data_IF_036591759683
#
_entry.id   IF_036591759683
#
_cell.length_a   1.000
_cell.length_b   1.000
_cell.length_c   1.000
_cell.angle_alpha   90.00
_cell.angle_beta   90.00
_cell.angle_gamma   90.00
#
_symmetry.space_group_name_H-M   'P 1'
#
loop_
_entity.id
_entity.type
_entity.pdbx_description
1 polymer ?
#
# COMPACT_ATOMS: atom_id res chain seq x y z
N UNK A 1 -4.08 16.70 19.07
CA UNK A 1 -2.56 16.15 19.86
C UNK A 1 -1.59 17.54 19.48
N UNK A 2 -1.24 18.58 19.17
CA UNK A 2 -0.11 19.27 18.85
C UNK A 2 -0.10 20.44 19.15
N UNK A 3 -1.77 20.78 19.84
CA UNK A 3 -1.47 22.51 20.15
C UNK A 3 -1.15 22.31 21.61
N UNK A 4 -0.09 23.08 22.17
CA UNK A 4 -0.15 22.96 23.66
C UNK A 4 0.67 22.27 24.29
N UNK A 5 1.22 20.98 23.85
CA UNK A 5 2.16 19.56 24.59
C UNK A 5 3.25 19.80 24.02
N UNK A 6 4.02 19.45 24.78
CA UNK A 6 5.82 19.09 24.10
C UNK A 6 5.67 17.64 23.90
N UNK A 7 5.92 18.03 22.35
CA UNK A 7 5.88 16.48 21.28
C UNK A 7 7.41 16.34 20.63
N UNK A 8 7.64 14.76 21.02
CA UNK A 8 9.33 14.48 20.12
C UNK A 8 8.94 14.07 18.88
N UNK A 9 9.78 14.35 18.04
CA UNK A 9 9.56 14.10 17.03
C UNK A 9 10.83 13.28 16.74
N UNK A 10 10.78 11.72 16.59
CA UNK A 10 12.12 10.95 16.53
C UNK A 10 11.93 10.36 14.66
N UNK A 11 13.33 10.26 14.33
CA UNK A 11 12.88 9.71 13.02
C UNK A 11 14.12 9.00 12.68
N UNK A 12 13.95 7.21 12.38
CA UNK A 12 14.80 6.21 12.45
C UNK A 12 14.64 5.76 10.94
N UNK A 13 15.77 5.75 10.48
CA UNK A 13 16.34 5.32 9.71
C UNK A 13 17.09 3.84 9.81
N UNK A 14 16.98 2.52 9.32
CA UNK A 14 18.12 1.61 9.69
C UNK A 14 19.06 1.74 8.41
N UNK A 15 20.27 2.04 8.54
CA UNK A 15 21.41 2.22 8.03
C UNK A 15 22.27 1.48 8.05
N UNK A 16 22.80 0.52 6.90
CA UNK A 16 24.14 -0.54 7.42
C UNK A 16 25.13 0.23 6.89
N UNK A 17 25.96 0.47 7.92
CA UNK A 17 27.38 0.96 7.97
C UNK A 17 28.43 -0.04 8.16
N UNK A 18 28.87 -0.43 7.02
CA UNK A 18 30.04 -1.94 6.70
C UNK A 18 31.14 -1.49 5.80
N UNK A 19 31.86 -0.25 6.74
CA UNK A 19 33.31 0.12 5.73
C UNK A 19 34.23 -1.55 5.30
N UNK A 20 34.43 -2.27 5.98
CA UNK A 20 35.05 -3.36 5.40
C UNK A 20 34.67 -3.62 4.40
N UNK A 21 33.85 -3.60 3.35
CA UNK A 21 32.88 -4.02 2.34
C UNK A 21 33.05 -3.41 1.99
N UNK A 22 33.33 -1.90 1.72
CA UNK A 22 33.14 -0.64 0.99
C UNK A 22 31.54 0.22 1.27
N UNK A 23 30.65 -0.20 2.24
CA UNK A 23 29.47 0.30 2.26
C UNK A 23 29.69 1.43 3.70
N UNK A 24 29.80 2.56 3.23
CA UNK A 24 30.06 3.35 3.96
C UNK A 24 29.28 4.63 3.73
N UNK A 25 28.54 5.02 3.23
CA UNK A 25 27.04 5.70 3.24
C UNK A 25 26.60 5.90 4.79
N UNK A 26 26.11 6.76 4.60
CA UNK A 26 25.45 7.36 6.15
C UNK A 26 24.26 8.51 5.60
N UNK A 27 22.83 8.13 6.15
CA UNK A 27 22.05 9.37 5.68
C UNK A 27 22.12 10.35 5.73
N UNK A 28 22.16 11.69 5.48
CA UNK A 28 21.87 13.17 6.21
C UNK A 28 20.58 13.65 6.32
N UNK A 29 19.85 13.60 7.26
CA UNK A 29 18.02 13.71 7.35
C UNK A 29 17.91 15.57 7.54
N UNK A 30 17.00 15.59 7.26
CA UNK A 30 16.48 17.46 7.76
C UNK A 30 15.38 17.12 7.48
N UNK A 31 14.32 17.21 8.55
CA UNK A 31 12.58 17.34 8.83
C UNK A 31 12.30 18.32 9.33
N UNK A 32 11.30 19.06 8.60
CA UNK A 32 10.46 20.18 8.59
C UNK A 32 8.89 20.05 9.02
N UNK A 33 8.96 20.42 9.83
CA UNK A 33 6.81 20.08 10.09
C UNK A 33 6.68 21.59 9.28
N UNK A 34 5.72 21.59 8.51
CA UNK A 34 5.22 23.04 8.13
C UNK A 34 3.26 22.86 8.71
N UNK A 35 3.18 23.48 9.74
CA UNK A 35 1.77 23.55 10.20
C UNK A 35 1.04 25.29 9.88
N UNK A 36 0.10 24.85 9.44
CA UNK A 36 -0.83 25.72 8.76
C UNK A 36 -1.97 26.40 9.70
N UNK A 37 -2.03 27.54 9.75
CA UNK A 37 -2.93 28.05 10.51
C UNK A 37 -4.93 28.28 10.24
N UNK A 38 -5.40 27.84 10.89
CA UNK A 38 -6.61 27.73 10.32
C UNK A 38 -7.74 27.48 11.67
N UNK A 39 -8.72 27.35 11.92
CA UNK A 39 -10.00 26.52 12.71
C UNK A 39 -9.81 24.73 13.18
N UNK A 40 -9.80 25.11 13.90
CA UNK A 40 -9.82 23.01 14.58
C UNK A 40 -10.97 22.67 13.56
N UNK A 41 -10.34 21.30 12.83
CA UNK A 41 -11.27 21.06 11.97
C UNK A 41 -12.17 20.05 12.92
N UNK A 42 -13.85 20.01 12.67
CA UNK A 42 -14.25 19.39 13.65
C UNK A 42 -14.35 18.10 14.32
N UNK A 43 -14.58 17.32 15.15
CA UNK A 43 -14.70 16.19 14.76
C UNK A 43 -13.61 14.94 14.70
N UNK A 44 -11.66 16.02 15.16
CA UNK A 44 -11.10 15.07 15.07
C UNK A 44 -10.75 14.01 16.14
N UNK A 45 -9.91 12.30 16.43
CA UNK A 45 -9.83 12.13 16.58
C UNK A 45 -8.84 12.33 17.98
N UNK A 46 -9.44 11.87 19.20
CA UNK A 46 -8.77 12.50 20.41
C UNK A 46 -7.55 11.28 21.41
N UNK A 47 -8.02 10.11 20.83
CA UNK A 47 -6.93 9.15 21.45
C UNK A 47 -6.79 8.36 20.15
N UNK A 48 -5.03 7.87 20.24
CA UNK A 48 -4.75 6.63 19.56
C UNK A 48 -4.06 5.67 20.24
N UNK A 49 -4.05 4.51 19.87
CA UNK A 49 -3.56 3.20 20.00
C UNK A 49 -2.47 2.74 19.08
N UNK A 50 -1.14 3.03 19.64
CA UNK A 50 -0.24 2.20 18.22
C UNK A 50 -0.59 0.38 18.08
N UNK A 51 -0.41 0.12 16.55
CA UNK A 51 -0.98 -1.06 15.87
C UNK A 51 0.51 -1.76 16.74
N UNK A 52 0.23 -2.79 17.13
CA UNK A 52 1.20 -4.05 17.48
C UNK A 52 2.44 -3.59 18.13
N UNK A 53 2.60 -2.64 18.69
CA UNK A 53 4.01 -1.84 19.11
C UNK A 53 4.93 -2.51 19.37
N UNK A 54 6.22 -2.61 18.92
CA UNK A 54 7.38 -3.91 19.37
C UNK A 54 7.91 -3.13 20.81
N UNK A 55 9.15 -4.07 20.94
CA UNK A 55 9.43 -3.35 22.14
C UNK A 55 10.01 -2.32 22.73
N UNK A 56 10.45 -1.40 21.49
CA UNK A 56 10.47 -0.55 21.68
C UNK A 56 9.34 1.04 21.57
N UNK A 57 8.13 0.30 21.92
CA UNK A 57 7.25 1.59 21.68
C UNK A 57 6.67 1.53 20.35
N UNK A 58 7.33 0.92 19.19
CA UNK A 58 7.22 1.70 17.97
C UNK A 58 6.15 0.79 17.21
N UNK A 59 5.07 1.03 16.90
CA UNK A 59 3.64 0.36 15.58
C UNK A 59 4.77 -0.15 14.34
N UNK A 60 5.25 -0.75 14.38
CA UNK A 60 6.36 -1.70 13.37
C UNK A 60 6.22 -3.65 13.10
N UNK A 61 5.95 -4.46 12.21
CA UNK A 61 5.90 -5.61 12.69
C UNK A 61 6.67 -6.11 11.17
N UNK A 62 6.76 -7.44 11.69
CA UNK A 62 7.62 -7.72 10.18
C UNK A 62 6.52 -9.50 10.11
N UNK A 63 5.54 -9.57 9.05
CA UNK A 63 4.98 -11.01 8.47
C UNK A 63 6.08 -11.32 7.58
N UNK A 64 5.88 -13.04 7.74
CA UNK A 64 6.65 -13.81 6.74
C UNK A 64 6.38 -15.31 6.64
N UNK A 65 6.41 -16.19 6.27
CA UNK A 65 6.41 -17.67 5.45
C UNK A 65 5.49 -18.45 6.90
N UNK A 66 6.43 -17.81 8.19
CA UNK A 66 6.33 -18.81 9.19
C UNK A 66 5.65 -18.37 10.59
N UNK A 67 5.33 -17.04 10.49
CA UNK A 67 4.39 -15.80 11.55
C UNK A 67 4.22 -14.64 10.58
N UNK A 68 3.04 -15.56 10.03
CA UNK A 68 2.15 -14.70 8.76
C UNK A 68 0.82 -13.83 9.69
N UNK A 69 0.81 -14.24 10.54
CA UNK A 69 0.01 -13.51 11.51
C UNK A 69 0.70 -13.03 13.00
N UNK A 70 0.33 -11.63 13.39
CA UNK A 70 0.46 -11.50 14.83
C UNK A 70 -0.92 -11.07 15.69
N UNK A 71 -0.95 -11.55 16.74
CA UNK A 71 -2.35 -11.52 17.62
C UNK A 71 -1.76 -10.43 18.65
N UNK A 72 -2.43 -9.58 19.52
CA UNK A 72 -2.32 -8.73 20.32
C UNK A 72 -3.64 -8.25 20.85
N UNK A 73 -3.57 -7.83 22.38
CA UNK A 73 -4.64 -7.71 23.40
C UNK A 73 -4.56 -5.54 23.16
N UNK A 74 -5.82 -5.34 23.02
CA UNK A 74 -5.88 -4.11 23.29
C UNK A 74 -7.05 -3.75 23.96
N UNK A 75 -6.80 -2.48 24.61
CA UNK A 75 -7.81 -2.19 25.72
C UNK A 75 -8.39 -0.79 25.17
N UNK A 76 -9.63 -0.49 25.32
CA UNK A 76 -10.48 0.74 24.50
C UNK A 76 -10.64 1.87 25.44
N UNK A 77 -10.47 3.10 25.77
CA UNK A 77 -11.48 3.90 27.11
C UNK A 77 -12.91 3.54 26.31
N UNK A 78 -13.55 3.40 27.79
CA UNK A 78 -15.15 3.11 27.81
C UNK A 78 -15.97 4.39 26.97
N UNK A 79 -15.38 5.39 27.16
CA UNK A 79 -15.99 6.33 26.29
C UNK A 79 -15.63 6.48 24.57
N UNK A 80 -15.17 5.50 24.39
CA UNK A 80 -14.61 5.32 22.95
C UNK A 80 -16.33 5.19 22.20
N UNK A 81 -16.81 6.21 21.03
CA UNK A 81 -18.24 5.83 20.37
C UNK A 81 -17.55 6.07 18.60
N UNK A 82 -16.35 6.33 18.45
CA UNK A 82 -15.86 5.99 16.68
C UNK A 82 -14.24 5.11 16.68
N UNK A 83 -14.24 4.33 15.66
CA UNK A 83 -12.78 3.83 16.17
C UNK A 83 -12.63 3.47 14.57
N UNK A 84 -11.34 4.13 14.16
CA UNK A 84 -10.86 3.60 12.51
C UNK A 84 -9.46 3.60 12.59
N UNK A 85 -8.81 2.44 11.55
CA UNK A 85 -8.05 1.84 11.67
C UNK A 85 -6.94 2.60 10.81
N UNK A 86 -5.91 2.77 10.92
CA UNK A 86 -5.05 3.68 9.72
C UNK A 86 -3.65 2.79 9.60
N UNK A 87 -3.39 2.27 8.64
CA UNK A 87 -2.36 0.74 8.11
C UNK A 87 -1.45 1.27 6.96
N UNK A 88 -0.21 0.88 7.38
CA UNK A 88 0.52 1.30 6.81
C UNK A 88 1.16 -0.45 6.05
N UNK A 89 1.30 -0.32 5.01
CA UNK A 89 1.99 -1.97 4.63
C UNK A 89 3.01 -1.90 3.47
N UNK A 90 4.32 -2.84 3.49
CA UNK A 90 5.57 -2.60 2.54
C UNK A 90 5.35 -4.57 2.35
N UNK A 91 6.01 -4.35 1.44
CA UNK A 91 6.58 -6.29 0.71
C UNK A 91 8.54 -5.38 0.62
N UNK A 92 8.50 -6.62 1.72
CA UNK A 92 10.10 -6.62 1.31
C UNK A 92 10.60 -8.27 0.84
N UNK A 93 12.48 -8.14 0.39
CA UNK A 93 12.44 -9.21 -0.14
C UNK A 93 12.19 -9.89 -0.94
N UNK A 94 11.32 -10.96 -1.74
CA UNK A 94 10.76 -11.17 -3.10
C UNK A 94 9.40 -10.64 -3.24
N UNK A 95 9.07 -10.14 -2.15
CA UNK A 95 7.59 -9.59 -2.01
C UNK A 95 7.55 -8.38 -2.44
N UNK A 96 9.30 -7.50 -2.59
CA UNK A 96 8.80 -5.98 -3.31
C UNK A 96 8.67 -5.95 -4.21
N UNK A 97 8.58 -7.13 -5.02
CA UNK A 97 7.52 -7.54 -6.68
C UNK A 97 6.57 -8.96 -6.50
N UNK A 98 5.71 -8.71 -5.25
CA UNK A 98 5.16 -9.72 -4.55
C UNK A 98 4.04 -10.02 -6.05
N UNK A 99 3.81 -9.07 -6.50
CA UNK A 99 2.63 -8.88 -7.91
C UNK A 99 3.13 -9.85 -9.33
N UNK A 100 4.03 -10.05 -9.00
CA UNK A 100 5.08 -10.68 -10.34
C UNK A 100 5.59 -12.60 -9.55
N UNK A 101 5.31 -12.75 -8.28
CA UNK A 101 5.63 -14.20 -7.57
C UNK A 101 4.49 -14.39 -7.11
N UNK A 102 4.28 -16.17 -7.40
CA UNK A 102 3.18 -16.70 -6.98
C UNK A 102 2.83 -17.00 -5.43
N UNK A 103 1.79 -17.05 -5.10
CA UNK A 103 0.75 -16.78 -5.79
C UNK A 103 0.74 -14.61 -5.67
N UNK A 104 0.58 -14.39 -6.77
CA UNK A 104 0.64 -13.21 -7.11
C UNK A 104 -0.44 -11.98 -6.64
N UNK A 105 -0.53 -12.26 -5.54
CA UNK A 105 -2.05 -11.82 -4.51
C UNK A 105 -1.73 -11.69 -2.77
N UNK A 106 -2.02 -10.55 -2.55
CA UNK A 106 -1.50 -10.52 -0.85
C UNK A 106 -2.80 -9.19 -0.42
N UNK A 107 -3.28 -10.09 0.31
CA UNK A 107 -4.35 -9.37 1.21
C UNK A 107 -4.02 -8.95 2.79
N UNK A 108 -3.82 -7.95 3.43
CA UNK A 108 -3.58 -7.96 4.81
C UNK A 108 -5.32 -8.05 5.28
N UNK A 109 -5.61 -8.71 6.37
CA UNK A 109 -6.71 -9.17 6.89
C UNK A 109 -6.66 -8.85 8.31
N UNK A 110 -7.49 -7.56 9.01
CA UNK A 110 -7.42 -7.27 10.08
C UNK A 110 -8.94 -8.10 11.07
N UNK A 111 -8.47 -8.54 12.12
CA UNK A 111 -9.67 -9.04 12.77
C UNK A 111 -9.79 -8.75 14.36
N UNK A 112 -11.03 -7.98 14.64
CA UNK A 112 -10.90 -7.45 16.35
C UNK A 112 -12.23 -8.89 16.90
N UNK A 113 -11.30 -8.96 17.97
CA UNK A 113 -12.41 -10.51 18.72
C UNK A 113 -12.75 -11.07 18.08
N UNK A 114 -12.07 -11.98 17.03
CA UNK A 114 -11.99 -13.02 16.03
C UNK A 114 -13.11 -12.09 15.27
N UNK A 115 -13.66 -11.45 14.78
CA UNK A 115 -14.55 -10.96 13.77
C UNK A 115 -13.58 -10.26 12.72
N UNK A 116 -13.76 -10.31 11.45
CA UNK A 116 -13.00 -9.98 10.78
C UNK A 116 -12.92 -8.70 10.03
N UNK A 117 -12.51 -7.62 10.62
CA UNK A 117 -12.83 -5.90 10.36
C UNK A 117 -12.48 -5.28 9.34
N UNK A 118 -11.24 -5.74 8.62
CA UNK A 118 -11.07 -4.89 7.58
C UNK A 118 -10.29 -5.96 6.72
N UNK A 119 -9.98 -5.53 5.38
CA UNK A 119 -9.03 -6.47 4.24
C UNK A 119 -8.62 -5.19 3.69
N UNK A 120 -7.37 -4.73 3.95
CA UNK A 120 -6.28 -4.45 2.41
C UNK A 120 -6.05 -4.81 1.33
N UNK A 121 -5.64 -4.31 0.17
CA UNK A 121 -4.87 -5.21 -0.66
C UNK A 121 -4.19 -3.85 -1.00
N UNK A 122 -2.51 -4.24 -0.91
CA UNK A 122 -1.66 -3.35 -0.99
C UNK A 122 -1.48 -3.15 -2.47
N UNK A 123 -1.44 -1.84 -2.67
CA UNK A 123 -0.64 -0.99 -3.93
C UNK A 123 0.43 -1.34 -4.29
N UNK A 124 0.50 -2.00 -5.95
CA UNK A 124 1.94 -2.66 -6.42
C UNK A 124 2.79 -1.25 -6.87
N UNK A 125 3.48 -1.29 -5.37
CA UNK A 125 4.47 -0.11 -5.43
C UNK A 125 6.02 -0.43 -6.27
N UNK A 126 6.25 0.41 -7.00
CA UNK A 126 7.26 0.03 -7.50
C UNK A 126 8.57 0.96 -7.13
N UNK A 127 9.69 0.95 -6.78
CA UNK A 127 10.68 1.39 -5.90
C UNK A 127 11.80 1.92 -7.48
N UNK A 128 13.04 2.68 -7.01
CA UNK A 128 13.47 3.77 -8.32
C UNK A 128 14.52 2.82 -8.75
N UNK A 129 14.55 1.57 -8.65
CA UNK A 129 15.31 0.45 -9.11
C UNK A 129 14.62 -0.81 -9.49
N UNK A 130 13.32 -0.50 -9.41
CA UNK A 130 12.11 -1.75 -9.65
C UNK A 130 12.20 -2.24 -10.85
N UNK A 131 12.19 -3.71 -11.18
CA UNK A 131 11.99 -4.04 -12.60
C UNK A 131 12.76 -3.70 -13.26
N UNK A 132 13.13 -2.35 -14.34
CA UNK A 132 13.93 -1.88 -14.86
C UNK A 132 14.74 -0.50 -14.32
N UNK A 133 16.00 -0.66 -13.58
CA UNK A 133 16.36 0.48 -13.09
C UNK A 133 16.89 2.15 -13.71
N UNK A 134 16.31 1.74 -15.00
CA UNK A 134 16.23 3.06 -16.04
C UNK A 134 15.21 3.80 -16.04
N UNK A 135 14.03 2.74 -15.89
CA UNK A 135 12.79 3.47 -15.99
C UNK A 135 12.47 4.79 -15.21
N UNK A 136 13.21 4.90 -13.75
CA UNK A 136 12.49 5.50 -12.69
C UNK A 136 13.79 6.88 -12.60
N UNK A 137 14.51 6.86 -13.92
CA UNK A 137 15.18 7.79 -13.71
C UNK A 137 14.51 9.22 -15.08
N UNK A 138 14.77 10.40 -14.74
CA UNK A 138 14.26 11.29 -13.21
C UNK A 138 13.12 10.84 -12.51
N UNK A 139 11.77 10.24 -13.08
CA UNK A 139 10.52 9.97 -12.79
C UNK A 139 10.40 8.76 -11.16
N UNK A 140 10.00 8.68 -10.32
CA UNK A 140 9.90 7.45 -9.93
C UNK A 140 8.29 7.22 -10.12
N UNK A 141 7.76 5.99 -9.89
CA UNK A 141 6.51 5.61 -9.94
C UNK A 141 5.27 5.76 -9.20
N UNK A 142 4.44 5.30 -9.47
CA UNK A 142 2.69 5.94 -8.83
C UNK A 142 3.39 5.45 -7.05
N UNK A 143 3.43 6.44 -6.01
CA UNK A 143 3.64 6.04 -5.09
C UNK A 143 4.37 6.05 -4.29
N UNK A 144 5.47 5.76 -5.05
CA UNK A 144 6.78 5.52 -4.40
C UNK A 144 7.77 6.74 -3.39
N UNK A 145 7.48 7.96 -4.04
CA UNK A 145 7.77 8.90 -3.17
C UNK A 145 7.03 9.17 -1.94
N UNK A 146 5.96 8.59 -1.58
CA UNK A 146 5.08 8.97 -0.26
C UNK A 146 5.33 7.55 0.86
N UNK A 147 6.18 6.79 0.14
CA UNK A 147 6.68 5.29 0.70
C UNK A 147 5.04 4.61 1.58
N UNK A 148 3.81 4.37 0.47
CA UNK A 148 2.80 4.07 0.19
C UNK A 148 2.08 5.03 1.19
N UNK A 149 0.77 5.48 0.71
CA UNK A 149 -0.63 5.46 1.53
C UNK A 149 -1.10 4.45 2.43
N UNK A 150 -1.21 5.55 3.13
CA UNK A 150 -2.53 4.55 4.24
C UNK A 150 -3.42 4.10 3.76
N UNK A 151 -3.86 2.97 4.38
CA UNK A 151 -5.38 2.19 4.22
C UNK A 151 -5.81 2.75 5.45
N UNK A 152 -6.92 2.72 5.53
CA UNK A 152 -7.86 3.13 6.66
C UNK A 152 -9.32 2.44 6.40
N UNK A 153 -9.78 1.70 7.30
CA UNK A 153 -11.03 1.11 8.18
C UNK A 153 -11.58 1.48 9.22
N UNK A 154 -12.97 1.99 8.96
CA UNK A 154 -14.11 1.87 10.19
C UNK A 154 -14.10 0.66 11.09
N UNK A 155 -13.74 0.75 11.96
CA UNK A 155 -13.92 -0.26 12.64
C UNK A 155 -15.71 -0.13 14.01
N UNK A 156 -15.70 0.76 13.83
CA UNK A 156 -17.04 1.35 14.77
C UNK A 156 -18.02 0.23 15.52
N UNK A 157 -18.81 -0.45 14.56
CA UNK A 157 -19.61 -1.51 14.72
C UNK A 157 -18.84 -2.35 16.13
N UNK A 158 -18.05 -2.65 15.20
CA UNK A 158 -17.24 -3.98 16.48
C UNK A 158 -17.15 -3.94 17.60
N UNK A 159 -16.88 -2.55 18.24
CA UNK A 159 -17.35 -2.55 19.30
C UNK A 159 -18.07 -3.03 20.03
N UNK A 160 -19.53 -3.20 19.42
CA UNK A 160 -20.35 -3.91 20.50
C UNK A 160 -19.62 -5.36 21.12
N UNK A 161 -18.84 -6.03 20.44
CA UNK A 161 -18.45 -6.86 21.02
C UNK A 161 -17.30 -6.62 21.97
N UNK A 162 -16.82 -5.66 22.97
CA UNK A 162 -15.98 -5.36 24.02
C UNK A 162 -14.96 -4.66 23.26
N UNK A 163 -14.24 -3.80 24.87
CA UNK A 163 -13.28 -2.79 24.74
C UNK A 163 -12.32 -3.44 25.05
N UNK A 164 -11.93 -4.77 25.66
CA UNK A 164 -11.35 -5.06 26.34
C UNK A 164 -11.26 -6.29 25.06
N UNK A 165 -10.41 -6.48 24.27
CA UNK A 165 -10.67 -7.37 22.93
C UNK A 165 -8.86 -7.52 22.58
N UNK A 166 -8.89 -8.22 21.74
CA UNK A 166 -7.42 -8.71 20.75
C UNK A 166 -7.66 -8.18 19.38
N UNK A 167 -6.91 -7.32 18.81
CA UNK A 167 -6.63 -7.71 17.20
C UNK A 167 -5.56 -8.22 16.71
N UNK A 168 -5.78 -8.83 15.33
CA UNK A 168 -4.99 -9.90 15.08
C UNK A 168 -5.01 -9.00 13.61
N UNK A 169 -3.74 -9.12 12.94
CA UNK A 169 -3.49 -8.65 11.55
C UNK A 169 -2.86 -10.18 10.69
N UNK A 170 -2.97 -10.49 9.56
CA UNK A 170 -2.68 -11.70 8.67
C UNK A 170 -2.49 -10.82 7.36
N UNK A 171 -1.03 -11.65 7.00
CA UNK A 171 -1.26 -11.48 5.67
C UNK A 171 -1.22 -12.59 4.67
N UNK A 172 -2.06 -12.59 3.72
CA UNK A 172 -2.66 -13.77 2.92
C UNK A 172 -1.41 -14.44 2.32
N UNK A 173 -1.38 -15.44 1.62
CA UNK A 173 -0.56 -16.08 0.62
C UNK A 173 1.16 -16.31 0.96
N UNK A 174 1.74 -15.98 2.22
CA UNK A 174 3.10 -15.86 2.63
C UNK A 174 3.60 -17.50 2.45
N UNK A 175 2.79 -18.17 3.15
CA UNK A 175 3.16 -19.69 3.35
C UNK A 175 3.16 -20.22 1.87
N UNK A 176 2.14 -20.35 1.41
CA UNK A 176 1.91 -20.95 0.09
C UNK A 176 3.01 -20.33 -1.00
N UNK A 177 3.78 -19.15 -0.93
CA UNK A 177 4.44 -18.50 -1.99
C UNK A 177 5.99 -19.34 -1.82
N UNK A 178 6.00 -19.47 0.21
CA UNK A 178 7.51 -20.57 0.35
C UNK A 178 7.06 -21.57 -0.64
N UNK A 179 5.96 -22.72 -0.34
CA UNK A 179 5.69 -23.59 -0.63
C UNK A 179 5.85 -23.70 -2.06
N UNK A 180 5.77 -22.62 -2.99
CA UNK A 180 5.77 -22.77 -4.32
C UNK A 180 7.46 -22.40 -4.77
N UNK A 181 8.10 -21.70 -3.97
CA UNK A 181 8.91 -21.23 -4.65
C UNK A 181 10.54 -21.83 -3.78
N UNK A 182 9.68 -22.45 -2.59
CA UNK A 182 11.34 -23.08 -2.11
C UNK A 182 12.01 -22.38 -0.96
N UNK A 183 11.73 -20.92 -0.96
CA UNK A 183 12.57 -20.04 -0.36
C UNK A 183 11.80 -19.63 0.56
N UNK A 184 12.24 -19.04 1.44
CA UNK A 184 11.68 -18.52 2.84
C UNK A 184 11.71 -16.79 2.76
N UNK A 185 12.01 -15.86 1.18
CA UNK A 185 12.42 -14.51 1.34
C UNK A 185 11.20 -13.29 1.04
N UNK A 186 10.03 -13.97 1.81
CA UNK A 186 9.01 -13.49 1.54
C UNK A 186 8.78 -12.22 2.38
N UNK A 187 8.66 -11.26 3.02
CA UNK A 187 8.39 -10.39 4.20
C UNK A 187 7.47 -9.43 4.07
N UNK A 188 6.76 -8.20 4.76
CA UNK A 188 5.82 -7.46 4.77
C UNK A 188 5.78 -6.41 5.97
N UNK A 189 6.23 -5.32 6.13
CA UNK A 189 6.42 -4.78 6.73
C UNK A 189 5.10 -3.87 7.28
N UNK A 190 4.35 -4.08 8.45
CA UNK A 190 3.06 -3.39 8.93
C UNK A 190 3.36 -2.27 9.84
N UNK A 191 2.96 -0.84 10.21
CA UNK A 191 2.64 -0.38 10.95
C UNK A 191 1.39 0.34 10.94
N UNK A 192 1.08 1.28 11.90
CA UNK A 192 -0.32 1.90 12.08
C UNK A 192 -1.44 2.04 13.38
N UNK A 193 -1.80 2.94 13.39
CA UNK A 193 -2.68 3.31 14.86
C UNK A 193 -4.37 3.22 14.28
N UNK A 194 -4.73 3.10 15.88
CA UNK A 194 -6.37 2.38 15.62
C UNK A 194 -6.31 4.25 16.25
N UNK A 195 -7.37 5.07 15.59
CA UNK A 195 -7.77 6.25 15.56
C UNK A 195 -8.77 5.98 16.69
N UNK A 196 -9.06 6.34 17.78
CA UNK A 196 -10.28 6.71 18.56
C UNK A 196 -10.89 8.14 18.99
N UNK A 197 -12.27 8.00 18.47
CA UNK A 197 -12.79 9.54 19.22
C UNK A 197 -13.13 8.91 20.31
N UNK A 198 -12.96 9.63 21.78
CA UNK A 198 -13.65 8.92 23.06
C UNK A 198 -14.58 10.34 23.96
N UNK A 199 -15.24 9.63 24.60
CA UNK A 199 -16.16 11.06 25.10
C UNK A 199 -16.70 9.89 26.37
N UNK A 200 -15.24 10.55 27.40
CA UNK A 200 -15.40 9.93 28.85
C UNK A 200 -16.65 10.28 29.98
N UNK A 201 -17.78 10.99 29.64
CA UNK A 201 -18.60 11.60 30.07
C UNK A 201 -19.84 10.75 29.54
N UNK A 202 -19.39 9.57 28.87
CA UNK A 202 -20.72 8.96 28.00
C UNK A 202 -20.04 7.60 28.06
N UNK A 203 -20.26 6.86 28.97
CA UNK A 203 -19.25 5.30 28.64
C UNK A 203 -20.32 4.59 28.04
N UNK A 204 -19.74 3.86 26.64
CA UNK A 204 -20.24 2.44 26.73
C UNK A 204 -20.97 0.94 27.41
N UNK A 205 -21.80 0.86 27.99
CA UNK A 205 -22.07 -0.03 28.94
C UNK A 205 -22.51 -0.83 27.94
N UNK A 206 -23.06 -1.16 26.82
CA UNK A 206 -23.06 -2.50 25.94
C UNK A 206 -23.22 -2.75 24.46
N UNK A 207 -23.22 -3.35 23.69
CA UNK A 207 -23.12 -3.31 22.51
C UNK A 207 -24.10 -4.76 21.93
N UNK A 208 -24.99 -4.25 20.92
CA UNK A 208 -25.66 -5.55 19.63
C UNK A 208 -25.53 -5.40 18.40
N UNK A 209 -24.24 -6.10 18.19
CA UNK A 209 -24.46 -6.63 16.63
C UNK A 209 -25.96 -6.76 15.93
N UNK A 210 -26.22 -6.15 15.05
CA UNK A 210 -27.62 -6.31 14.52
C UNK A 210 -27.63 -7.03 13.30
N UNK A 211 -26.11 -7.22 12.76
CA UNK A 211 -25.83 -7.98 11.26
C UNK A 211 -24.23 -8.02 11.44
N UNK A 212 -23.90 -8.85 11.41
CA UNK A 212 -22.40 -9.64 11.45
C UNK A 212 -22.58 -10.42 10.39
N UNK A 213 -21.86 -9.82 8.71
CA UNK A 213 -21.61 -10.99 7.93
C UNK A 213 -20.19 -10.57 7.02
N UNK A 214 -19.31 -11.71 7.35
CA UNK A 214 -18.02 -11.42 6.51
C UNK A 214 -17.70 -12.65 5.86
N UNK A 215 -17.04 -12.16 4.71
CA UNK A 215 -16.26 -13.81 3.81
C UNK A 215 -15.15 -13.41 3.18
N UNK A 216 -14.08 -14.33 3.26
CA UNK A 216 -12.92 -14.27 1.98
C UNK A 216 -12.82 -15.26 1.67
N UNK A 217 -12.76 -15.25 0.63
CA UNK A 217 -12.28 -16.24 -0.59
C UNK A 217 -11.21 -15.72 -1.25
N UNK A 218 -10.47 -16.64 -1.60
CA UNK A 218 -9.01 -17.20 -2.42
C UNK A 218 -9.51 -17.88 -2.95
N UNK A 219 -9.25 -18.38 -4.39
CA UNK A 219 -9.32 -19.31 -4.90
C UNK A 219 -8.02 -20.30 -4.73
N UNK A 220 -7.12 -19.70 -4.27
CA UNK A 220 -5.36 -20.07 -4.65
C UNK A 220 -5.27 -20.14 -6.22
N UNK A 221 -3.59 -20.90 -5.81
CA UNK A 221 -2.47 -20.61 -6.87
C UNK A 221 -3.34 -21.42 -7.99
N UNK A 222 -3.55 -21.13 -9.51
CA UNK A 222 -4.36 -22.17 -10.48
C UNK A 222 -3.31 -22.08 -11.47
N UNK A 223 -2.51 -23.59 -11.87
CA UNK A 223 -1.24 -23.60 -12.89
C UNK A 223 -1.83 -24.61 -14.05
N UNK A 224 -1.34 -24.41 -14.99
CA UNK A 224 -2.08 -24.84 -16.38
C UNK A 224 -0.64 -24.81 -17.51
N UNK A 225 -0.40 -25.41 -18.41
CA UNK A 225 0.57 -24.95 -19.52
C UNK A 225 0.24 -24.81 -21.10
N UNK A 226 0.44 -24.00 -21.60
CA UNK A 226 -0.35 -23.63 -22.69
C UNK A 226 0.75 -24.42 -23.66
N UNK A 227 -0.09 -24.85 -24.83
CA UNK A 227 0.40 -25.64 -26.33
C UNK A 227 1.55 -25.18 -26.60
N UNK A 228 2.08 -23.58 -26.00
CA UNK A 228 3.68 -23.33 -26.74
C UNK A 228 4.81 -23.87 -25.32
N UNK A 229 4.43 -24.22 -24.35
CA UNK A 229 5.01 -24.97 -23.33
C UNK A 229 5.27 -23.41 -22.50
N UNK A 230 4.56 -22.75 -22.64
CA UNK A 230 3.81 -21.85 -21.37
C UNK A 230 3.64 -22.48 -19.99
N UNK A 231 3.90 -22.03 -18.59
CA UNK A 231 3.52 -22.01 -17.53
C UNK A 231 2.35 -20.45 -17.70
N UNK A 232 0.94 -20.79 -17.72
CA UNK A 232 -0.23 -20.34 -16.96
C UNK A 232 -0.40 -20.25 -15.42
N UNK A 233 -0.26 -19.07 -15.01
CA UNK A 233 -0.96 -19.12 -13.66
C UNK A 233 -2.30 -17.80 -13.82
N UNK A 234 -2.98 -18.82 -12.73
CA UNK A 234 -4.20 -17.55 -12.78
C UNK A 234 -4.91 -17.83 -10.92
N UNK A 235 -5.18 -16.70 -10.40
CA UNK A 235 -6.02 -16.58 -9.20
C UNK A 235 -6.94 -15.38 -9.04
N UNK A 236 -7.96 -15.61 -8.05
CA UNK A 236 -9.07 -14.91 -8.20
C UNK A 236 -9.67 -14.62 -6.61
N UNK A 237 -10.15 -13.98 -6.16
CA UNK A 237 -11.12 -13.96 -4.73
C UNK A 237 -11.89 -12.96 -4.82
N UNK A 238 -12.54 -12.38 -3.32
CA UNK A 238 -13.35 -11.74 -3.40
C UNK A 238 -13.80 -11.76 -1.98
N UNK A 239 -14.18 -10.52 -1.18
CA UNK A 239 -14.48 -10.52 0.22
C UNK A 239 -15.67 -9.42 0.35
N UNK A 240 -16.33 -9.55 1.60
CA UNK A 240 -17.32 -8.67 1.97
C UNK A 240 -17.41 -8.67 3.40
N UNK A 241 -18.10 -7.28 3.90
CA UNK A 241 -17.62 -7.61 5.40
C UNK A 241 -19.00 -6.30 5.03
N UNK A 242 -20.00 -6.33 6.19
CA UNK A 242 -21.32 -5.80 6.44
C UNK A 242 -21.69 -6.22 7.64
N UNK A 243 -21.29 -4.88 8.87
CA UNK A 243 -21.93 -4.89 10.19
C UNK A 243 -22.35 -3.59 10.22
N UNK A 244 -23.98 -4.09 11.03
CA UNK A 244 -24.55 -3.02 12.06
C UNK A 244 -24.69 -3.31 13.34
N UNK A 245 -24.39 -1.93 14.35
CA UNK A 245 -24.49 -2.53 15.47
C UNK A 245 -25.14 -1.30 16.18
N UNK A 246 -25.88 -1.08 17.25
CA UNK A 246 -26.19 -0.84 18.08
C UNK A 246 -25.46 -0.64 19.55
N UNK A 247 -24.87 0.79 19.38
CA UNK A 247 -24.04 1.05 20.62
C UNK A 247 -24.65 1.21 21.95
N UNK A 248 -24.79 1.05 22.99
CA UNK A 248 -25.38 1.57 24.54
C UNK A 248 -24.51 2.50 24.85
N UNK A 249 -24.70 3.52 24.98
CA UNK A 249 -23.51 4.56 26.11
C UNK A 249 -24.57 5.20 27.10
N UNK A 250 -24.57 5.49 28.48
CA UNK A 250 -24.43 5.68 29.47
C UNK A 250 -25.63 6.82 29.36
N UNK A 251 -25.71 8.13 27.96
CA UNK A 251 -26.78 8.96 27.60
C UNK A 251 -27.31 8.73 26.79
N UNK A 252 -27.48 7.63 25.92
CA UNK A 252 -28.16 7.62 24.64
C UNK A 252 -27.52 6.35 23.88
N UNK A 253 -27.91 5.95 22.87
CA UNK A 253 -27.64 4.93 21.73
C UNK A 253 -27.35 5.09 20.61
N UNK A 254 -26.46 4.68 19.85
CA UNK A 254 -25.85 5.14 18.35
C UNK A 254 -26.29 3.85 17.79
N UNK A 255 -26.47 4.22 16.26
CA UNK A 255 -25.84 2.97 15.48
C UNK A 255 -24.89 3.33 14.72
N UNK A 256 -23.90 2.52 14.27
CA UNK A 256 -22.74 2.54 13.66
C UNK A 256 -23.34 1.27 12.39
N UNK A 257 -22.43 1.42 11.29
CA UNK A 257 -22.19 0.56 9.95
C UNK A 257 -21.51 0.82 9.24
N UNK A 258 -20.61 -0.46 9.25
CA UNK A 258 -19.66 -0.65 7.94
C UNK A 258 -19.85 -1.35 7.24
N UNK A 259 -19.40 -1.14 6.04
CA UNK A 259 -19.20 -2.18 4.88
C UNK A 259 -18.02 -2.36 3.93
N UNK A 260 -17.71 -2.78 3.30
CA UNK A 260 -16.58 -3.22 2.90
C UNK A 260 -16.75 -4.25 1.82
N UNK A 261 -16.52 -4.05 0.60
CA UNK A 261 -16.25 -5.29 -0.28
C UNK A 261 -15.29 -5.18 -1.62
N UNK A 262 -14.73 -6.08 -1.76
CA UNK A 262 -13.48 -6.20 -2.40
C UNK A 262 -13.32 -7.21 -3.44
N UNK A 263 -12.44 -7.17 -4.78
CA UNK A 263 -12.81 -8.20 -5.73
C UNK A 263 -10.91 -8.37 -6.33
N UNK A 264 -10.67 -9.36 -6.39
CA UNK A 264 -8.65 -9.13 -7.05
C UNK A 264 -8.38 -10.17 -7.79
N UNK A 265 -8.14 -10.09 -9.67
CA UNK A 265 -7.62 -11.25 -10.01
C UNK A 265 -6.74 -10.80 -10.64
N UNK A 266 -5.57 -11.96 -10.75
CA UNK A 266 -4.22 -12.01 -11.23
C UNK A 266 -4.27 -13.36 -12.54
N UNK A 267 -3.46 -12.72 -13.07
CA UNK A 267 -3.35 -13.87 -14.36
C UNK A 267 -1.58 -13.07 -14.54
N UNK A 268 -1.00 -14.55 -15.11
CA UNK A 268 0.20 -14.54 -15.62
C UNK A 268 0.72 -15.77 -16.52
N UNK A 269 1.54 -15.56 -17.47
CA UNK A 269 2.07 -16.35 -18.48
C UNK A 269 3.60 -16.42 -18.71
N UNK A 270 4.37 -17.21 -18.08
CA UNK A 270 5.86 -17.41 -17.81
C UNK A 270 6.46 -18.34 -18.46
N UNK A 271 8.14 -18.24 -18.45
CA UNK A 271 8.97 -19.16 -18.24
C UNK A 271 9.93 -18.33 -17.57
N UNK A 272 11.75 -19.27 -17.93
CA UNK A 272 12.71 -18.90 -17.23
C UNK A 272 13.09 -17.81 -17.99
N UNK A 273 12.57 -16.85 -19.22
CA UNK A 273 12.87 -16.14 -20.16
C UNK A 273 12.09 -14.65 -20.07
N UNK A 274 10.91 -15.20 -19.91
CA UNK A 274 9.90 -14.32 -20.04
C UNK A 274 8.72 -14.16 -18.87
N UNK A 275 8.17 -13.36 -18.82
CA UNK A 275 6.70 -13.04 -17.65
C UNK A 275 5.65 -12.00 -18.11
N UNK A 276 4.40 -12.49 -18.48
CA UNK A 276 3.33 -11.53 -18.53
C UNK A 276 2.48 -11.75 -17.43
N UNK A 277 2.30 -10.12 -17.12
CA UNK A 277 1.29 -10.04 -16.03
C UNK A 277 0.27 -9.27 -15.32
N UNK A 278 -0.73 -9.54 -15.39
CA UNK A 278 -2.08 -8.71 -14.88
C UNK A 278 -2.17 -8.97 -13.77
N UNK A 279 -2.42 -8.01 -13.37
CA UNK A 279 -3.30 -8.11 -11.68
C UNK A 279 -4.23 -6.67 -11.88
N UNK A 280 -5.64 -6.92 -11.05
CA UNK A 280 -6.33 -6.02 -10.70
C UNK A 280 -7.60 -6.26 -9.70
N UNK A 281 -7.09 -4.71 -8.76
CA UNK A 281 -7.85 -5.51 -7.15
C UNK A 281 -8.89 -4.00 -7.64
N UNK A 282 -10.16 -4.14 -6.98
CA UNK A 282 -10.90 -3.21 -7.13
C UNK A 282 -11.97 -3.50 -5.58
N UNK A 283 -12.13 -2.50 -4.85
CA UNK A 283 -13.02 -2.60 -3.87
C UNK A 283 -13.52 -1.33 -3.27
N UNK A 284 -14.76 -1.18 -2.17
CA UNK A 284 -15.06 -0.21 -1.57
C UNK A 284 -15.32 -0.22 -0.03
N UNK A 285 -15.07 0.67 0.36
CA UNK A 285 -15.53 0.93 2.06
C UNK A 285 -16.13 1.97 2.50
N UNK A 286 -17.72 1.06 2.91
CA UNK A 286 -18.61 2.46 3.34
C UNK A 286 -18.51 2.56 5.06
N UNK A 287 -18.49 3.45 5.42
CA UNK A 287 -19.13 3.82 7.07
C UNK A 287 -20.14 4.69 7.40
N UNK A 288 -20.89 5.12 8.59
CA UNK A 288 -21.94 5.64 8.52
C UNK A 288 -22.22 5.23 10.25
N UNK A 289 -21.91 6.40 11.18
CA UNK A 289 -22.15 6.32 12.47
C UNK A 289 -23.23 7.32 12.70
N UNK A 290 -24.60 7.09 13.60
CA UNK A 290 -25.93 8.27 13.59
C UNK A 290 -25.51 8.40 15.62
N UNK A 291 -25.01 10.00 15.47
CA UNK A 291 -24.66 10.40 17.03
C UNK A 291 -25.90 10.49 17.77
N UNK A 292 -26.43 10.40 19.12
CA UNK A 292 -27.35 10.56 19.76
C UNK A 292 -28.04 12.18 19.57
N UNK A 293 -27.37 12.71 18.98
CA UNK A 293 -27.65 14.40 18.39
C UNK A 293 -28.63 14.56 17.58
N UNK A 294 -28.52 12.97 16.74
CA UNK A 294 -28.80 12.73 15.50
C UNK A 294 -27.63 13.25 14.27
N UNK A 295 -26.77 14.03 14.33
CA UNK A 295 -25.70 13.88 13.63
C UNK A 295 -25.17 12.71 12.92
N UNK A 296 -25.14 12.34 11.57
CA UNK A 296 -24.61 11.61 10.78
C UNK A 296 -23.28 12.13 10.82
N UNK A 297 -22.23 10.72 10.45
CA UNK A 297 -20.52 10.59 10.19
C UNK A 297 -21.10 9.70 8.60
N UNK A 298 -20.44 9.73 7.99
CA UNK A 298 -20.12 9.54 6.56
C UNK A 298 -18.91 9.34 5.96
N UNK A 299 -18.45 8.32 5.74
CA UNK A 299 -16.98 8.19 4.85
C UNK A 299 -17.25 6.55 3.57
N UNK A 300 -16.63 7.32 2.54
CA UNK A 300 -16.75 6.37 1.45
C UNK A 300 -15.33 5.98 0.76
N UNK A 301 -14.82 5.08 0.17
CA UNK A 301 -13.86 4.93 -0.17
C UNK A 301 -13.94 4.31 -1.44
N UNK A 302 -13.63 4.26 -2.63
CA UNK A 302 -13.56 3.09 -3.81
C UNK A 302 -12.04 3.12 -4.32
N UNK A 303 -11.66 2.09 -4.34
CA UNK A 303 -10.36 1.92 -4.96
C UNK A 303 -10.15 1.25 -6.04
N UNK A 304 -9.11 0.86 -7.32
CA UNK A 304 -9.21 0.38 -8.09
C UNK A 304 -7.05 0.24 -8.74
N UNK A 305 -6.87 -0.30 -8.58
CA UNK A 305 -5.27 -0.75 -8.54
C UNK A 305 -5.28 -1.62 -9.74
N UNK A 306 -4.44 -1.61 -11.27
CA UNK A 306 -4.46 -2.69 -12.03
C UNK A 306 -2.89 -2.00 -12.52
N UNK A 307 -2.38 -3.51 -12.54
CA UNK A 307 -0.89 -2.85 -13.21
C UNK A 307 -1.02 -3.99 -14.12
N UNK A 308 -0.77 -3.99 -15.39
CA UNK A 308 0.10 -4.89 -16.87
C UNK A 308 1.52 -4.67 -16.84
N UNK A 309 2.22 -5.99 -16.75
CA UNK A 309 3.75 -5.90 -16.99
C UNK A 309 3.93 -6.56 -18.07
N UNK A 310 5.04 -6.91 -18.72
CA UNK A 310 5.86 -7.32 -19.51
C UNK A 310 7.33 -7.80 -19.38
N UNK A 311 7.94 -8.77 -18.87
CA UNK A 311 9.59 -8.68 -18.83
C UNK A 311 10.19 -9.51 -19.62
N UNK A 312 11.12 -9.68 -20.21
CA UNK A 312 11.77 -10.53 -21.24
C UNK A 312 13.38 -10.57 -20.44
N UNK A 313 13.66 -11.13 -20.13
CA UNK A 313 15.41 -11.06 -19.69
C UNK A 313 16.07 -12.51 -20.18
N UNK A 314 17.46 -12.43 -20.37
CA UNK A 314 18.28 -13.63 -20.63
C UNK A 314 19.91 -13.06 -20.44
N UNK A 315 20.24 -14.31 -19.86
CA UNK A 315 21.81 -13.98 -19.31
C UNK A 315 22.74 -14.90 -20.24
N UNK A 316 23.73 -14.49 -21.17
CA UNK A 316 24.51 -15.09 -21.95
C UNK A 316 25.78 -15.57 -21.39
N UNK A 317 26.41 -16.81 -20.84
CA UNK A 317 27.26 -16.78 -20.07
C UNK A 317 28.44 -16.72 -21.30
N UNK A 318 29.77 -15.87 -21.28
CA UNK A 318 30.72 -15.56 -22.52
C UNK A 318 31.61 -16.39 -21.80
N UNK A 319 31.89 -17.34 -20.76
CA UNK A 319 32.64 -18.26 -20.40
C UNK A 319 32.45 -19.60 -19.40
N UNK A 320 33.30 -20.37 -19.25
CA UNK A 320 32.99 -21.79 -18.47
C UNK A 320 32.12 -21.94 -16.99
N UNK A 321 30.88 -22.04 -17.46
CA UNK A 321 29.94 -21.67 -16.25
C UNK A 321 30.11 -22.47 -14.66
N UNK A 322 31.12 -23.39 -14.96
CA UNK A 322 32.16 -24.19 -13.70
C UNK A 322 32.97 -23.38 -13.06
N UNK A 323 33.53 -22.23 -13.07
CA UNK A 323 34.31 -21.97 -12.93
C UNK A 323 34.09 -20.11 -12.38
N UNK A 324 34.19 -19.82 -11.45
CA UNK A 324 33.91 -18.06 -10.65
C UNK A 324 34.87 -17.61 -10.99
N UNK A 325 35.15 -16.16 -11.09
CA UNK A 325 34.50 -15.60 -11.74
C UNK A 325 34.36 -16.08 -13.31
N UNK A 326 33.09 -15.34 -14.08
CA UNK A 326 33.11 -15.67 -15.49
C UNK A 326 32.59 -14.63 -16.05
N UNK A 327 32.83 -14.01 -17.45
CA UNK A 327 31.93 -13.34 -18.08
C UNK A 327 30.07 -13.37 -18.45
N UNK A 328 28.99 -12.21 -18.40
CA UNK A 328 28.14 -13.06 -19.10
C UNK A 328 27.79 -11.27 -19.59
N UNK A 329 26.84 -11.46 -20.93
CA UNK A 329 25.94 -10.56 -21.22
C UNK A 329 24.64 -10.47 -21.08
N UNK A 330 24.04 -9.55 -20.53
CA UNK A 330 22.64 -9.52 -19.91
C UNK A 330 21.70 -8.61 -21.17
N UNK A 331 20.92 -9.08 -21.51
CA UNK A 331 19.54 -8.28 -21.94
C UNK A 331 18.57 -8.50 -21.29
N UNK A 332 17.84 -7.51 -21.00
CA UNK A 332 16.21 -7.32 -20.43
C UNK A 332 15.25 -5.85 -21.62
N UNK A 333 13.92 -6.64 -21.88
CA UNK A 333 13.38 -5.88 -22.09
C UNK A 333 12.17 -5.43 -21.30
N UNK A 334 11.78 -4.44 -20.50
CA UNK A 334 10.35 -4.56 -19.59
C UNK A 334 9.17 -3.50 -20.22
N UNK A 335 7.94 -3.84 -19.98
CA UNK A 335 6.90 -2.63 -19.92
C UNK A 335 6.21 -2.49 -18.56
N UNK A 336 5.73 -1.45 -18.51
CA UNK A 336 4.89 -1.41 -17.23
C UNK A 336 3.61 -0.44 -17.44
N UNK A 337 2.40 -1.26 -17.34
CA UNK A 337 1.47 0.15 -17.29
C UNK A 337 0.75 -0.16 -15.46
N UNK A 338 0.58 1.07 -14.84
CA UNK A 338 0.15 0.92 -13.55
C UNK A 338 -0.87 2.57 -13.58
N UNK A 339 -1.76 1.74 -13.17
CA UNK A 339 -3.23 2.83 -12.39
C UNK A 339 -2.89 3.15 -10.72
N UNK A 340 -3.62 4.05 -10.50
CA UNK A 340 -3.97 4.27 -9.64
C UNK A 340 -5.45 5.15 -9.43
N UNK A 341 -6.88 4.43 -9.21
CA UNK A 341 -8.36 5.11 -9.24
C UNK A 341 -8.14 5.11 -7.74
N UNK A 342 -9.06 6.42 -7.41
CA UNK A 342 -8.98 6.42 -6.03
C UNK A 342 -10.61 7.72 -5.92
N UNK A 343 -11.71 7.03 -5.30
CA UNK A 343 -12.84 8.26 -4.70
C UNK A 343 -13.37 8.23 -3.55
N UNK A 344 -13.24 9.02 -2.79
CA UNK A 344 -13.10 9.77 -1.69
C UNK A 344 -14.58 10.10 -1.21
N UNK A 345 -14.75 10.02 -0.49
CA UNK A 345 -15.58 11.08 0.10
C UNK A 345 -16.63 10.79 1.71
N UNK A 346 -16.28 12.15 2.20
CA UNK A 346 -17.09 11.93 3.59
C UNK A 346 -17.76 12.90 4.32
N UNK A 347 -18.38 12.82 5.46
CA UNK A 347 -19.36 13.90 5.71
C UNK A 347 -19.41 13.80 7.09
N UNK A 348 -18.92 14.86 7.90
CA UNK A 348 -19.09 15.58 9.05
C UNK A 348 -19.89 16.35 9.29
N UNK A 349 -20.33 16.72 10.28
CA UNK A 349 -21.31 17.60 10.86
C UNK A 349 -20.54 18.96 10.51
N UNK A 350 -21.12 19.63 9.80
CA UNK A 350 -20.64 21.20 8.98
C UNK A 350 -19.77 21.10 7.93
N UNK A 351 -19.13 19.81 7.69
CA UNK A 351 -18.18 19.79 6.06
C UNK A 351 -18.30 18.57 5.60
N UNK A 352 -18.38 18.52 4.33
CA UNK A 352 -18.42 17.66 3.35
C UNK A 352 -16.76 17.82 2.71
N UNK A 353 -16.03 16.39 2.41
CA UNK A 353 -15.14 16.55 1.07
C UNK A 353 -15.59 15.22 0.11
N UNK A 354 -14.79 15.57 -0.61
CA UNK A 354 -14.78 14.59 -2.04
C UNK A 354 -13.18 14.93 -2.48
N UNK A 355 -12.53 13.89 -3.06
CA UNK A 355 -11.57 13.29 -3.93
C UNK A 355 -11.87 12.46 -4.91
N UNK A 356 -11.37 12.79 -5.97
CA UNK A 356 -11.54 11.84 -7.08
C UNK A 356 -9.80 12.13 -8.04
N UNK A 357 -9.71 11.05 -8.12
CA UNK A 357 -8.09 10.72 -7.89
C UNK A 357 -7.50 9.75 -9.23
N UNK A 358 -7.23 9.97 -10.38
CA UNK A 358 -6.64 8.62 -11.36
C UNK A 358 -4.99 9.16 -11.55
N UNK A 359 -4.71 8.52 -11.50
CA UNK A 359 -3.07 8.99 -11.64
C UNK A 359 -2.54 7.12 -12.55
N UNK A 360 -2.30 7.17 -14.15
CA UNK A 360 -1.87 6.34 -15.43
C UNK A 360 -0.80 6.68 -15.13
N UNK A 361 0.36 5.45 -15.07
CA UNK A 361 1.61 5.34 -15.41
C UNK A 361 2.07 3.81 -16.60
N UNK A 362 2.79 4.78 -17.90
CA UNK A 362 3.22 3.80 -18.61
C UNK A 362 4.70 4.12 -18.66
N UNK A 363 5.38 2.75 -18.87
CA UNK A 363 6.68 2.34 -18.76
C UNK A 363 7.50 1.52 -19.65
N UNK A 364 8.25 1.75 -20.64
CA UNK A 364 9.40 0.72 -21.37
C UNK A 364 10.65 1.04 -21.23
N UNK A 365 11.11 -0.10 -20.44
CA UNK A 365 12.90 -0.37 -20.60
C UNK A 365 13.35 -1.19 -21.88
N UNK A 366 14.58 -0.52 -21.86
CA UNK A 366 15.64 -1.63 -22.54
C UNK A 366 16.81 -1.53 -21.48
N UNK A 367 17.84 -2.95 -21.38
CA UNK A 367 19.10 -2.23 -20.49
C UNK A 367 19.89 -3.73 -21.22
N UNK A 368 21.14 -3.39 -21.66
CA UNK A 368 22.37 -4.54 -22.14
C UNK A 368 23.57 -4.30 -21.92
N UNK A 369 23.79 -5.35 -20.46
CA UNK A 369 24.99 -4.80 -19.34
C UNK A 369 26.09 -6.25 -19.95
N UNK A 370 27.50 -5.97 -19.59
CA UNK A 370 28.25 -6.97 -19.62
C UNK A 370 28.03 -7.19 -17.94
N UNK A 371 28.21 -8.05 -17.28
CA UNK A 371 28.57 -8.66 -16.37
C UNK A 371 29.87 -9.53 -15.88
N UNK A 372 29.72 -9.65 -14.59
CA UNK A 372 31.03 -10.43 -14.01
C UNK A 372 30.20 -11.66 -13.27
N UNK A 373 29.68 -12.75 -13.46
CA UNK A 373 28.87 -13.82 -12.28
C UNK A 373 30.22 -13.92 -11.47
N UNK A 374 30.18 -13.81 -10.09
CA UNK A 374 31.09 -14.08 -8.98
C UNK A 374 31.08 -15.02 -8.03
N UNK A 375 29.62 -16.32 -8.12
CA UNK A 375 29.30 -17.12 -7.30
C UNK A 375 28.31 -17.80 -7.91
N UNK A 376 27.92 -19.06 -7.37
CA UNK A 376 27.04 -20.23 -7.73
C UNK A 376 25.71 -19.69 -7.45
N UNK A 377 25.54 -18.57 -6.79
CA UNK A 377 23.55 -18.60 -6.41
C UNK A 377 23.37 -17.17 -7.38
N UNK A 378 24.42 -17.20 -8.72
CA UNK A 378 23.79 -16.02 -9.43
C UNK A 378 24.55 -14.65 -9.05
N UNK A 379 25.35 -14.34 -7.92
CA UNK A 379 25.78 -12.78 -7.66
C UNK A 379 26.50 -12.98 -9.03
N UNK A 380 25.96 -11.19 -9.16
CA UNK A 380 26.94 -11.05 -10.53
C UNK A 380 27.32 -8.90 -10.39
N UNK A 381 28.54 -8.70 -11.07
CA UNK A 381 28.89 -7.44 -10.82
C UNK A 381 28.65 -6.65 -12.54
N UNK A 382 28.30 -5.67 -12.51
CA UNK A 382 27.75 -4.72 -13.79
C UNK A 382 29.27 -4.06 -13.77
N UNK A 383 30.01 -4.97 -14.88
CA UNK A 383 31.45 -4.56 -15.42
C UNK A 383 31.27 -3.45 -16.43
N UNK A 384 30.02 -3.09 -17.33
CA UNK A 384 29.56 -2.17 -18.12
C UNK A 384 28.27 -1.93 -18.54
N UNK A 385 28.00 -1.23 -19.51
CA UNK A 385 26.29 -0.98 -19.73
C UNK A 385 26.74 -0.19 -21.35
N UNK A 386 26.30 -1.38 -22.20
CA UNK A 386 26.40 -1.14 -23.53
C UNK A 386 25.23 -0.74 -24.30
N UNK A 387 24.14 -0.51 -23.87
CA UNK A 387 23.08 -0.32 -24.15
C UNK A 387 21.66 -0.04 -22.75
N UNK A 388 21.35 1.03 -22.55
CA UNK A 388 19.66 1.24 -22.14
C UNK A 388 19.41 2.18 -22.73
N UNK A 389 17.64 2.22 -22.25
CA UNK A 389 16.68 2.75 -23.25
C UNK A 389 15.70 2.73 -22.34
N UNK A 390 15.21 4.04 -21.60
CA UNK A 390 13.94 4.01 -21.14
C UNK A 390 13.08 5.06 -21.15
N UNK A 391 11.67 4.95 -21.35
CA UNK A 391 10.39 5.92 -21.59
C UNK A 391 9.67 5.48 -20.82
N UNK A 392 9.07 6.74 -19.48
CA UNK A 392 8.15 6.49 -18.47
C UNK A 392 7.48 8.11 -18.86
N UNK A 393 5.85 7.38 -18.93
CA UNK A 393 5.41 8.73 -19.02
C UNK A 393 4.02 8.69 -17.88
N UNK A 394 4.01 9.73 -17.07
CA UNK A 394 2.51 9.92 -16.20
C UNK A 394 1.49 11.04 -16.43
N UNK A 395 0.42 10.28 -16.30
CA UNK A 395 -1.02 11.56 -15.98
C UNK A 395 -1.61 11.31 -14.97
N UNK A 396 -1.88 12.68 -14.56
CA UNK A 396 -2.84 12.57 -13.20
C UNK A 396 -3.75 13.60 -13.09
N UNK A 397 -5.06 13.09 -12.64
CA UNK A 397 -5.76 14.33 -12.53
C UNK A 397 -6.96 14.09 -11.22
N UNK A 398 -6.70 15.07 -10.28
CA UNK A 398 -7.10 14.94 -9.22
C UNK A 398 -7.93 15.93 -8.96
N UNK A 399 -9.08 15.64 -8.59
CA UNK A 399 -10.42 16.77 -8.11
C UNK A 399 -10.87 16.48 -6.43
N UNK A 400 -10.11 17.97 -5.84
CA UNK A 400 -10.53 17.51 -4.20
C UNK A 400 -11.50 18.94 -4.02
N UNK A 401 -13.04 18.68 -3.27
CA UNK A 401 -13.94 19.77 -3.12
C UNK A 401 -14.01 19.63 -1.73
N UNK A 402 -14.39 20.82 -0.85
CA UNK A 402 -15.12 20.81 0.60
C UNK A 402 -16.15 21.27 0.78
N UNK A 403 -17.16 21.56 1.56
CA UNK A 403 -18.26 21.88 1.66
C UNK A 403 -18.48 23.66 2.44
N UNK A 404 -17.07 23.56 3.82
CA UNK A 404 -17.05 24.77 4.79
C UNK A 404 -16.42 25.66 4.88
N UNK A 405 -16.12 26.87 4.86
CA UNK A 405 -17.74 27.27 5.63
C UNK A 405 -18.62 28.08 4.37
N UNK A 406 -18.43 28.22 2.97
CA UNK A 406 -19.41 29.25 2.34
C UNK A 406 -19.10 28.41 1.38
N UNK A 407 -20.01 27.49 0.58
CA UNK A 407 -19.99 27.73 -0.84
C UNK A 407 -19.18 26.06 -0.93
N UNK A 408 -18.55 25.37 -2.39
CA UNK A 408 -17.79 24.00 -2.87
C UNK A 408 -16.64 24.83 -3.37
N UNK A 409 -15.60 25.03 -2.30
CA UNK A 409 -14.23 25.23 -2.76
C UNK A 409 -13.45 23.95 -3.20
N UNK A 410 -12.67 24.26 -4.30
CA UNK A 410 -12.26 22.95 -4.26
C UNK A 410 -10.93 22.82 -5.14
N UNK A 411 -9.94 22.09 -5.51
CA UNK A 411 -8.86 22.04 -6.51
C UNK A 411 -8.77 21.31 -7.59
N UNK A 412 -8.70 21.02 -8.67
CA UNK A 412 -8.16 20.25 -9.82
C UNK A 412 -6.69 20.65 -10.30
N UNK A 413 -6.07 19.54 -9.47
CA UNK A 413 -4.81 18.97 -10.29
C UNK A 413 -4.29 18.24 -11.08
N UNK A 414 -4.23 18.80 -12.15
CA UNK A 414 -3.72 18.24 -13.87
C UNK A 414 -1.92 17.96 -13.88
N UNK A 415 -1.54 16.47 -13.31
CA UNK A 415 0.25 16.90 -13.92
C UNK A 415 0.17 15.76 -14.67
N UNK A 416 1.08 16.38 -15.85
CA UNK A 416 1.93 15.05 -16.83
C UNK A 416 3.39 15.45 -17.41
N UNK A 417 3.70 14.24 -17.13
CA UNK A 417 4.95 14.03 -17.33
C UNK A 417 5.45 13.27 -18.42
N UNK A 418 6.93 13.03 -18.87
CA UNK A 418 7.43 12.44 -20.14
C UNK A 418 8.80 12.07 -19.42
N UNK A 419 9.49 11.52 -18.74
CA UNK A 419 11.03 11.21 -18.48
C UNK A 419 11.36 10.22 -19.71
N UNK A 420 12.72 10.41 -20.01
CA UNK A 420 13.42 9.48 -20.98
C UNK A 420 15.20 9.58 -20.02
N UNK A 421 15.43 8.64 -20.53
CA UNK A 421 17.06 7.23 -19.78
C UNK A 421 17.36 7.39 -21.26
N UNK A 422 18.71 8.14 -22.33
CA UNK A 422 18.82 7.50 -23.22
C UNK A 422 19.23 7.15 -23.74
N UNK A 423 20.48 6.20 -23.25
CA UNK A 423 21.93 5.56 -23.32
C UNK A 423 22.67 5.27 -22.65
N UNK A 424 23.14 4.43 -23.01
CA UNK A 424 24.70 3.44 -21.91
C UNK A 424 25.79 4.98 -21.46
N UNK A 425 25.85 5.95 -22.12
CA UNK A 425 26.36 7.00 -21.42
C UNK A 425 26.30 7.96 -20.72
N UNK A 426 24.71 8.18 -20.57
CA UNK A 426 23.68 8.95 -19.81
C UNK A 426 22.87 8.33 -19.14
N UNK A 427 23.24 7.89 -17.25
CA UNK A 427 22.77 7.21 -16.98
C UNK A 427 21.57 8.20 -15.70
N UNK A 428 21.71 9.11 -16.15
CA UNK A 428 20.47 10.16 -14.94
C UNK A 428 19.18 10.63 -15.86
N UNK A 429 19.30 10.19 -17.21
CA UNK A 429 17.74 10.79 -17.90
C UNK A 429 17.33 12.04 -17.55
N UNK A 430 16.63 12.78 -17.97
CA UNK A 430 15.66 13.85 -18.23
C UNK A 430 14.21 13.77 -18.24
N UNK A 431 13.69 14.48 -18.36
CA UNK A 431 12.56 15.39 -18.68
C UNK A 431 11.88 15.77 -20.20
N UNK A 432 11.59 15.26 -20.82
CA UNK A 432 11.30 15.75 -22.48
C UNK A 432 10.07 16.77 -21.86
N UNK A 433 8.85 16.37 -20.78
CA UNK A 433 8.16 17.80 -20.25
C UNK A 433 7.71 17.04 -18.78
N UNK A 434 7.08 18.28 -17.98
CA UNK A 434 6.39 18.14 -16.83
C UNK A 434 5.91 19.34 -17.16
N UNK A 435 4.64 19.16 -17.06
CA UNK A 435 3.51 20.35 -16.48
C UNK A 435 2.82 19.96 -15.36
N UNK A 436 1.85 21.01 -14.78
CA UNK A 436 1.74 20.80 -13.58
C UNK A 436 0.62 22.76 -13.50
N UNK A 437 -0.78 22.05 -13.31
CA UNK A 437 -1.87 22.77 -13.32
C UNK A 437 -2.48 22.57 -12.12
N UNK A 438 -2.42 23.27 -11.52
CA UNK A 438 -3.07 23.95 -10.64
C UNK A 438 -4.23 24.74 -10.20
N UNK A 439 -5.81 24.27 -10.47
CA UNK A 439 -7.16 24.91 -10.79
C UNK A 439 -7.68 25.31 -9.39
N UNK A 440 -8.11 26.25 -8.75
CA UNK A 440 -9.01 26.44 -7.99
C UNK A 440 -10.64 26.24 -8.34
N UNK A 441 -11.15 25.59 -8.02
CA UNK A 441 -12.86 25.96 -8.32
C UNK A 441 -13.38 26.48 -6.91
N UNK A 442 -14.60 26.29 -7.37
CA UNK A 442 -15.10 27.74 -6.89
C UNK A 442 -15.24 28.72 -6.62
N UNK A 443 -15.75 29.74 -5.93
CA UNK A 443 -16.04 31.29 -6.23
C UNK A 443 -14.68 31.95 -5.39
N UNK A 444 -14.48 33.48 -6.48
CA UNK A 444 -13.52 34.27 -5.76
C UNK A 444 -14.26 34.42 -4.87
#
# INVERSE_FOLDING_TARGET
MLVGSCVRFQIILPNWIVPSIGVTGYYILNATLYLYKGPAPPNLPNYFIPIAPNAYGVSLIGLNPFHDNVTYSINLPRGTYRAVLLIYTEGGELDEFWYTNEPATRSLLVYYNGYLAAVFNPFETIYTGGIDPFMWKPMPSINTLSFHNPYVADITPLLATGLDGTLSITMTNLYEAYQLAGLPYFTWTVSGVLMLWVNDSNPLIGGKLIMAQSSFFDSGPIFSTTPTGLTQYVEYGNYTINYVAVLKYKYGMEMAHTEQSGVFNAFQLFNAVMEYGTLSENFTETAQETLPSGEVFTSSFAGKYPIVFNVTAYITPLGPTTRYPYPAAYVQYATVNLTMMAHEEGSTPGMAYKSDIGEALNSYGFMNLSLLVINPYGGAVVTGISGNYARTSKDLISVTTYSNPVGIPGWLEQFRALAISPNATDLIGYYQYVTLRLVRIGWQ
#
